data_IF_125102751820
#
_entry.id   IF_125102751820
#
_cell.length_a   1.000
_cell.length_b   1.000
_cell.length_c   1.000
_cell.angle_alpha   90.00
_cell.angle_beta   90.00
_cell.angle_gamma   90.00
#
_symmetry.space_group_name_H-M   'P 1'
#
loop_
_entity.id
_entity.type
_entity.pdbx_description
1 polymer ?
#
# COMPACT_ATOMS: atom_id res chain seq x y z
N UNK A 1 -5.93 4.74 12.18
CA UNK A 1 -5.33 2.93 12.48
C UNK A 1 -3.80 3.49 13.24
N UNK A 2 -3.86 2.62 14.69
CA UNK A 2 -2.72 2.80 15.33
C UNK A 2 -2.15 1.90 15.31
N UNK A 3 -0.30 2.05 14.81
CA UNK A 3 0.37 0.55 14.58
C UNK A 3 2.07 0.87 15.58
N UNK A 4 2.27 -0.18 16.29
CA UNK A 4 3.02 -0.68 16.65
C UNK A 4 4.14 0.25 15.98
N UNK A 5 5.44 0.29 17.07
CA UNK A 5 6.57 1.45 16.11
C UNK A 5 7.45 0.64 15.45
N UNK A 6 7.69 -0.60 15.77
CA UNK A 6 8.45 -1.26 14.50
C UNK A 6 7.67 -2.30 14.08
N UNK A 7 6.18 -2.01 13.75
CA UNK A 7 5.53 -2.48 12.41
C UNK A 7 5.27 -0.67 11.36
N UNK A 8 5.39 0.25 12.10
CA UNK A 8 5.50 1.47 11.20
C UNK A 8 6.78 1.93 10.77
N UNK A 9 7.97 1.56 11.48
CA UNK A 9 9.22 1.41 10.94
C UNK A 9 9.65 0.64 10.43
N UNK A 10 9.10 -0.40 9.76
CA UNK A 10 9.59 -1.39 8.48
C UNK A 10 8.06 -0.89 7.62
N UNK A 11 6.99 -0.31 7.57
CA UNK A 11 6.60 0.15 6.46
C UNK A 11 6.84 1.54 6.03
N UNK A 12 7.14 2.41 6.69
CA UNK A 12 7.74 3.48 6.26
C UNK A 12 8.99 3.75 5.34
N UNK A 13 9.75 2.86 5.37
CA UNK A 13 10.58 2.32 4.72
C UNK A 13 10.01 1.48 3.34
N UNK A 14 8.61 0.68 2.99
CA UNK A 14 8.66 0.17 1.93
C UNK A 14 8.44 1.76 0.62
N UNK A 15 8.92 0.98 -0.54
CA UNK A 15 8.91 1.63 -1.83
C UNK A 15 7.26 1.19 -2.38
N UNK A 16 7.08 2.42 -3.62
CA UNK A 16 5.79 1.98 -3.85
C UNK A 16 5.79 1.14 -4.82
N UNK A 17 6.73 0.24 -5.23
CA UNK A 17 7.08 -1.30 -5.78
C UNK A 17 6.59 -2.29 -4.71
N UNK A 18 7.08 -2.04 -3.27
CA UNK A 18 6.86 -3.07 -2.54
C UNK A 18 5.03 -3.12 -2.43
N UNK A 19 4.54 -1.82 -2.54
CA UNK A 19 3.16 -1.77 -1.72
C UNK A 19 2.53 -2.30 -3.27
N UNK A 20 2.61 -1.90 -4.28
CA UNK A 20 2.15 -2.14 -5.82
C UNK A 20 2.06 -4.16 -5.49
N UNK A 21 3.15 -4.11 -5.39
CA UNK A 21 3.20 -6.05 -5.40
C UNK A 21 2.88 -6.82 -3.95
N UNK A 22 2.23 -6.00 -3.16
CA UNK A 22 1.53 -6.01 -1.79
C UNK A 22 -0.06 -6.08 -2.40
N UNK A 23 -0.19 -4.85 -3.29
CA UNK A 23 -1.75 -4.96 -3.61
C UNK A 23 -1.88 -6.10 -4.93
N UNK A 24 -0.97 -6.33 -5.75
CA UNK A 24 -1.40 -7.75 -6.65
C UNK A 24 -1.47 -8.95 -5.59
N UNK A 25 -1.29 -9.15 -4.57
CA UNK A 25 -0.95 -10.28 -3.70
C UNK A 25 -2.11 -10.52 -3.16
N UNK A 26 -2.81 -9.39 -3.22
CA UNK A 26 -4.15 -9.30 -2.14
C UNK A 26 -5.67 -8.80 -3.19
N UNK A 27 -5.05 -9.52 -4.21
CA UNK A 27 -6.12 -9.21 -5.40
C UNK A 27 -6.73 -8.02 -5.90
N UNK A 28 -5.76 -7.06 -5.91
CA UNK A 28 -5.92 -5.72 -5.94
C UNK A 28 -5.38 -5.50 -7.61
N UNK A 29 -6.74 -5.59 -8.76
CA UNK A 29 -5.94 -5.31 -9.99
C UNK A 29 -5.81 -3.74 -10.68
N UNK A 30 -5.24 -3.64 -11.23
CA UNK A 30 -4.94 -2.07 -11.95
C UNK A 30 -6.00 -1.85 -12.83
N UNK A 31 -6.31 -1.04 -12.56
CA UNK A 31 -7.85 -0.13 -13.37
C UNK A 31 -7.19 1.13 -14.50
N UNK A 32 -6.31 1.82 -14.03
CA UNK A 32 -6.01 3.14 -14.75
C UNK A 32 -4.90 3.81 -14.27
N UNK A 33 -4.34 4.14 -15.31
CA UNK A 33 -2.92 5.50 -15.50
C UNK A 33 -3.24 6.79 -15.88
N UNK A 34 -2.96 7.46 -15.15
CA UNK A 34 -2.79 9.06 -15.66
C UNK A 34 -1.96 9.29 -14.53
N UNK A 35 -0.51 9.71 -15.82
CA UNK A 35 0.70 9.92 -15.41
C UNK A 35 1.22 9.30 -14.46
N UNK A 36 1.38 9.91 -13.40
CA UNK A 36 2.25 9.44 -11.79
C UNK A 36 1.24 8.36 -11.30
N UNK A 37 0.35 8.51 -11.50
CA UNK A 37 -1.38 8.09 -10.43
C UNK A 37 -1.09 6.83 -11.39
N UNK A 38 -1.20 5.80 -10.76
CA UNK A 38 -2.29 4.45 -11.04
C UNK A 38 -3.34 4.11 -10.18
N UNK A 39 -4.37 3.78 -10.18
CA UNK A 39 -5.63 3.22 -9.74
C UNK A 39 -5.96 1.58 -9.50
N UNK A 40 -6.04 1.35 -8.34
CA UNK A 40 -6.10 0.28 -8.34
C UNK A 40 -7.63 -0.34 -7.80
N UNK A 41 -8.36 -1.53 -8.25
CA UNK A 41 -9.41 -2.16 -7.36
C UNK A 41 -9.51 -2.97 -6.89
N UNK A 42 -9.96 -3.78 -5.83
CA UNK A 42 -10.38 -4.75 -5.01
C UNK A 42 -11.86 -5.17 -5.67
N UNK A 43 -11.76 -6.73 -5.77
CA UNK A 43 -12.76 -7.49 -5.84
C UNK A 43 -14.19 -7.02 -4.91
N UNK A 44 -13.79 -6.60 -3.49
CA UNK A 44 -14.91 -6.44 -2.64
C UNK A 44 -15.38 -4.93 -2.47
N UNK A 45 -14.90 -3.93 -3.95
CA UNK A 45 -15.53 -3.00 -4.20
C UNK A 45 -14.48 -1.42 -3.89
N UNK A 46 -13.50 -1.99 -2.78
CA UNK A 46 -12.52 -0.71 -2.47
C UNK A 46 -11.70 -0.39 -3.93
N UNK A 47 -11.15 1.10 -3.61
CA UNK A 47 -10.64 1.65 -5.06
C UNK A 47 -9.07 2.73 -4.19
N UNK A 48 -7.86 2.33 -4.44
CA UNK A 48 -7.19 2.86 -3.87
C UNK A 48 -5.61 3.82 -5.55
N UNK A 49 -5.93 5.33 -5.05
CA UNK A 49 -5.16 5.77 -5.87
C UNK A 49 -3.14 5.65 -5.64
N UNK A 50 -2.21 5.23 -6.14
CA UNK A 50 -0.97 5.01 -5.66
C UNK A 50 -0.18 6.28 -6.60
N UNK A 51 0.46 7.55 -6.13
CA UNK A 51 1.64 7.74 -6.55
C UNK A 51 2.85 7.43 -7.22
N UNK A 52 2.66 7.15 -8.12
CA UNK A 52 4.00 5.63 -8.68
C UNK A 52 5.37 6.49 -9.26
N UNK A 53 6.25 6.54 -8.13
CA UNK A 53 7.46 7.28 -8.53
C UNK A 53 8.03 5.63 -8.16
N UNK A 54 8.93 5.26 -9.35
CA UNK A 54 9.56 3.82 -9.12
C UNK A 54 10.95 3.79 -7.76
N UNK A 55 10.92 3.20 -6.64
CA UNK A 55 12.01 3.01 -5.89
C UNK A 55 12.28 3.70 -4.52
N UNK A 56 11.08 4.89 -4.79
CA UNK A 56 10.49 6.02 -3.68
C UNK A 56 9.58 5.41 -2.75
N UNK A 57 9.86 6.29 -1.53
CA UNK A 57 8.99 6.05 -0.55
C UNK A 57 7.78 7.12 -0.24
N UNK A 58 6.91 6.33 0.46
CA UNK A 58 5.96 7.65 0.86
C UNK A 58 5.89 8.33 1.90
N UNK A 59 5.85 10.01 2.41
CA UNK A 59 5.64 10.55 3.86
C UNK A 59 4.24 9.56 4.33
N UNK A 60 4.93 10.10 6.12
CA UNK A 60 3.95 9.24 6.99
C UNK A 60 2.54 9.36 6.71
N UNK A 61 2.43 10.54 6.50
CA UNK A 61 0.64 11.37 6.37
C UNK A 61 0.14 10.34 5.23
N UNK A 62 1.01 10.58 4.19
CA UNK A 62 0.17 10.13 2.81
C UNK A 62 0.47 7.92 2.92
N UNK A 63 1.44 7.83 3.51
CA UNK A 63 1.30 6.46 3.75
C UNK A 63 0.04 5.44 5.09
N UNK A 64 -0.30 6.63 5.55
CA UNK A 64 -1.18 6.35 6.99
C UNK A 64 -2.90 6.59 5.94
N UNK A 65 -2.48 7.23 5.29
CA UNK A 65 -4.27 7.18 4.57
C UNK A 65 -4.17 6.33 3.71
N UNK A 66 -3.21 6.24 2.48
CA UNK A 66 -2.96 4.50 1.60
C UNK A 66 -3.20 3.57 3.22
N UNK A 67 -2.65 3.53 3.69
CA UNK A 67 -3.49 2.31 4.39
C UNK A 67 -4.45 2.01 4.60
N UNK A 68 -4.54 3.04 5.33
CA UNK A 68 -6.46 3.25 5.67
C UNK A 68 -7.18 3.15 4.37
N UNK A 69 -7.21 3.29 3.21
CA UNK A 69 -7.76 3.29 2.13
C UNK A 69 -7.41 1.57 1.80
N UNK A 70 -6.63 1.42 1.91
CA UNK A 70 -6.12 -0.25 1.17
C UNK A 70 -6.64 -1.16 2.54
N UNK A 71 -6.63 -0.88 4.17
CA UNK A 71 -7.38 -1.75 4.65
C UNK A 71 -7.13 -2.72 5.05
N UNK A 72 -5.43 -2.89 5.11
CA UNK A 72 -4.96 -4.06 5.73
C UNK A 72 -4.76 -4.13 7.33
N UNK A 73 -5.16 -5.28 7.92
CA UNK A 73 -4.36 -5.37 9.04
C UNK A 73 -3.31 -5.91 9.62
N UNK A 74 -2.39 -5.87 10.69
CA UNK A 74 -1.27 -6.32 10.82
C UNK A 74 -1.19 -7.86 10.44
N UNK A 75 -1.77 -8.85 10.31
CA UNK A 75 -1.73 -9.76 9.54
C UNK A 75 -1.55 -9.72 8.47
N UNK A 76 -2.39 -9.40 7.64
CA UNK A 76 -1.98 -9.27 6.21
C UNK A 76 -1.08 -8.43 5.69
N UNK A 77 -0.68 -7.02 6.70
CA UNK A 77 0.60 -6.79 6.14
C UNK A 77 2.12 -8.02 6.44
N UNK A 78 1.49 -8.69 7.50
CA UNK A 78 3.36 -10.24 7.47
C UNK A 78 2.82 -11.09 6.25
N UNK A 79 1.07 -11.54 5.83
CA UNK A 79 1.22 -12.12 5.27
C UNK A 79 1.74 -11.58 3.56
N UNK A 80 1.50 -10.62 3.62
CA UNK A 80 1.73 -9.76 2.10
C UNK A 80 3.64 -9.27 2.20
N UNK A 81 4.03 -9.57 3.35
CA UNK A 81 5.35 -9.87 3.39
C UNK A 81 5.91 -8.20 3.30
N UNK A 82 5.36 -7.33 3.66
CA UNK A 82 5.50 -5.86 4.14
C UNK A 82 6.20 -5.61 5.56
N UNK A 83 5.71 -6.77 6.31
CA UNK A 83 6.56 -6.57 7.54
C UNK A 83 6.93 -8.10 8.01
N UNK A 84 7.94 -8.08 9.15
CA UNK A 84 7.90 -9.75 9.82
C UNK A 84 7.51 -10.05 10.56
#
# INVERSE_FOLDING_TARGET
MKLPKNIWDQLKNKSADALISALVKDDWEHDETRGAQRVYLHPDGRRVSIHYHPGKTYGPRLLKALLADIGWSIPDMRRLKLIK
#
